data_IF_847662835760
#
_entry.id   IF_847662835760
#
_cell.length_a   1.000
_cell.length_b   1.000
_cell.length_c   1.000
_cell.angle_alpha   90.00
_cell.angle_beta   90.00
_cell.angle_gamma   90.00
#
_symmetry.space_group_name_H-M   'P 1'
#
loop_
_entity.id
_entity.type
_entity.pdbx_description
1 polymer ?
#
# COMPACT_ATOMS: atom_id res chain seq x y z
N UNK A 1 -68.08 60.34 -0.47
CA UNK A 1 -68.04 61.45 0.82
C UNK A 1 -68.12 60.54 2.11
N UNK A 2 -67.07 61.22 2.86
CA UNK A 2 -66.45 60.56 4.33
C UNK A 2 -65.74 59.37 5.17
N UNK A 3 -64.50 59.93 5.02
CA UNK A 3 -63.66 59.11 5.94
C UNK A 3 -64.24 59.40 7.27
N UNK A 4 -64.14 57.68 8.24
CA UNK A 4 -63.28 57.86 9.32
C UNK A 4 -62.41 56.76 9.66
N UNK A 5 -61.43 57.34 10.04
CA UNK A 5 -60.12 56.47 11.00
C UNK A 5 -60.64 55.78 11.84
N UNK A 6 -60.39 54.90 13.01
CA UNK A 6 -59.84 53.93 13.63
C UNK A 6 -58.81 53.61 13.65
N UNK A 7 -57.37 53.71 14.31
CA UNK A 7 -56.22 52.80 14.28
C UNK A 7 -56.50 51.86 15.56
N UNK A 8 -56.48 50.66 15.04
CA UNK A 8 -55.96 49.64 16.63
C UNK A 8 -54.74 48.33 16.26
N UNK A 9 -53.81 48.53 16.74
CA UNK A 9 -52.48 47.82 16.90
C UNK A 9 -52.56 46.28 16.77
N UNK A 10 -51.73 45.61 16.61
CA UNK A 10 -50.54 44.61 17.26
C UNK A 10 -49.69 43.49 15.90
N UNK A 11 -48.56 43.25 16.29
CA UNK A 11 -47.14 42.24 15.96
C UNK A 11 -47.13 41.93 14.76
N UNK A 12 -46.06 42.29 14.49
CA UNK A 12 -45.06 41.72 13.89
C UNK A 12 -44.95 39.93 13.55
N UNK A 13 -44.27 39.64 12.13
CA UNK A 13 -43.84 38.47 11.92
C UNK A 13 -43.14 38.67 10.54
N UNK A 14 -42.08 39.39 10.37
CA UNK A 14 -41.57 38.69 9.55
C UNK A 14 -40.83 37.72 9.20
N UNK A 15 -41.45 36.50 8.41
CA UNK A 15 -39.90 36.03 8.12
C UNK A 15 -40.18 35.40 6.50
N UNK A 16 -39.76 35.32 5.50
CA UNK A 16 -39.04 35.30 4.08
C UNK A 16 -39.07 33.53 4.19
N UNK A 17 -39.71 33.05 3.39
CA UNK A 17 -39.79 31.72 2.86
C UNK A 17 -39.02 31.29 1.90
N UNK A 18 -37.73 32.15 1.69
CA UNK A 18 -36.67 31.97 0.92
C UNK A 18 -35.58 30.36 1.29
N UNK A 19 -36.04 29.12 1.92
CA UNK A 19 -35.01 28.15 2.20
C UNK A 19 -35.26 26.90 1.61
N UNK A 20 -35.67 27.25 0.36
CA UNK A 20 -35.79 25.96 -0.67
C UNK A 20 -34.35 25.16 -1.41
N UNK A 21 -33.66 26.16 -2.33
CA UNK A 21 -32.77 25.88 -2.81
C UNK A 21 -31.34 26.03 -2.28
N UNK A 22 -31.26 26.15 -1.20
CA UNK A 22 -29.69 25.99 0.17
C UNK A 22 -29.51 24.55 0.52
N UNK A 23 -30.22 23.50 -0.37
CA UNK A 23 -29.83 22.23 0.94
C UNK A 23 -29.25 21.02 -0.44
N UNK A 24 -29.06 21.97 -1.44
CA UNK A 24 -28.45 20.87 -2.23
C UNK A 24 -26.72 21.22 -3.09
N UNK A 25 -26.03 21.91 -1.98
CA UNK A 25 -24.62 22.66 -2.58
C UNK A 25 -23.89 22.65 -1.31
N UNK A 26 -24.03 22.28 -0.19
CA UNK A 26 -23.37 22.10 0.96
C UNK A 26 -23.44 20.73 1.45
N UNK A 27 -22.96 19.87 0.59
CA UNK A 27 -21.85 18.74 1.61
C UNK A 27 -22.00 17.15 0.73
N UNK A 28 -20.91 17.62 -0.07
CA UNK A 28 -19.84 16.88 -0.78
C UNK A 28 -19.04 16.16 0.90
N UNK A 29 -19.89 15.04 1.04
CA UNK A 29 -19.42 14.44 2.55
C UNK A 29 -18.08 13.66 1.99
N UNK A 30 -16.86 13.56 2.50
CA UNK A 30 -16.06 13.12 1.64
C UNK A 30 -16.18 11.47 2.10
N UNK A 31 -16.40 11.12 1.21
CA UNK A 31 -16.91 9.34 1.40
C UNK A 31 -15.57 8.42 1.50
N UNK A 32 -15.28 8.17 2.55
CA UNK A 32 -14.18 7.86 3.06
C UNK A 32 -14.17 5.85 2.83
N UNK A 33 -15.17 5.48 2.97
CA UNK A 33 -15.56 4.17 2.26
C UNK A 33 -15.53 4.21 0.96
N UNK A 34 -15.91 4.93 0.05
CA UNK A 34 -15.31 4.84 -1.37
C UNK A 34 -14.50 4.87 -1.68
N UNK A 35 -13.80 6.12 -1.25
CA UNK A 35 -12.65 6.10 -1.56
C UNK A 35 -11.54 5.30 -1.00
N UNK A 36 -11.76 4.20 0.07
CA UNK A 36 -10.44 3.08 0.39
C UNK A 36 -11.11 2.37 -0.72
N UNK A 37 -12.30 2.30 -1.26
CA UNK A 37 -12.70 1.18 -1.62
C UNK A 37 -12.43 1.05 -3.27
N UNK A 38 -11.86 2.81 -3.85
CA UNK A 38 -11.34 3.00 -4.86
C UNK A 38 -9.83 2.13 -4.59
N UNK A 39 -8.98 2.81 -3.57
CA UNK A 39 -7.97 2.31 -3.35
C UNK A 39 -7.31 0.70 -3.21
N UNK A 40 -8.47 0.04 -2.65
CA UNK A 40 -8.43 -1.60 -2.67
C UNK A 40 -8.24 -2.25 -4.04
N UNK A 41 -9.05 -1.47 -5.32
CA UNK A 41 -9.54 -1.74 -6.70
C UNK A 41 -7.91 -1.32 -7.35
N UNK A 42 -7.33 -0.35 -6.93
CA UNK A 42 -5.55 0.11 -7.37
C UNK A 42 -4.92 -0.82 -6.73
N UNK A 43 -5.16 -1.53 -5.37
CA UNK A 43 -4.23 -2.88 -5.10
C UNK A 43 -4.15 -4.11 -5.86
N UNK A 44 -5.69 -4.61 -5.91
CA UNK A 44 -6.16 -5.81 -6.98
C UNK A 44 -5.37 -5.57 -8.13
N UNK A 45 -5.41 -4.12 -8.62
CA UNK A 45 -4.83 -4.72 -10.31
C UNK A 45 -3.58 -4.00 -9.97
N UNK A 46 -2.57 -3.64 -8.89
CA UNK A 46 -1.39 -3.61 -9.11
C UNK A 46 -0.67 -1.89 -9.37
N UNK A 47 -1.90 -1.37 -8.84
CA UNK A 47 -1.74 0.39 -9.26
C UNK A 47 -1.06 1.11 -7.97
N UNK A 48 -0.28 0.11 -7.48
CA UNK A 48 0.56 1.07 -5.86
C UNK A 48 0.95 2.01 -5.75
N UNK A 49 0.83 2.96 -6.98
CA UNK A 49 1.43 4.36 -6.68
C UNK A 49 -0.41 5.64 -6.63
N UNK A 50 -1.12 4.65 -7.12
CA UNK A 50 -2.57 5.46 -6.84
C UNK A 50 -2.58 4.93 -5.51
N UNK A 51 -3.22 3.88 -5.36
CA UNK A 51 -3.32 3.76 -3.97
C UNK A 51 -2.44 4.20 -2.34
N UNK A 52 -1.18 4.26 -3.78
CA UNK A 52 -0.75 5.35 -2.20
C UNK A 52 -0.89 6.73 -2.12
N UNK A 53 -1.27 7.49 -3.30
CA UNK A 53 -1.91 8.46 -3.67
C UNK A 53 -3.12 8.91 -2.69
N UNK A 54 -4.33 7.88 -2.74
CA UNK A 54 -5.42 7.50 -1.83
C UNK A 54 -5.65 7.57 -0.38
N UNK A 55 -4.13 6.41 0.02
CA UNK A 55 -3.96 6.30 1.35
C UNK A 55 -3.73 7.59 2.08
N UNK A 56 -2.45 8.24 1.21
CA UNK A 56 -2.09 9.71 1.73
C UNK A 56 -2.99 10.49 2.08
N UNK A 57 -4.02 11.10 1.07
CA UNK A 57 -5.03 11.99 1.20
C UNK A 57 -5.70 11.41 2.36
N UNK A 58 -6.19 10.40 2.56
CA UNK A 58 -7.31 10.12 3.38
C UNK A 58 -6.87 9.83 5.23
N UNK A 59 -5.02 9.68 4.81
CA UNK A 59 -4.55 10.16 6.38
C UNK A 59 -4.59 11.16 6.73
N UNK A 60 -4.69 12.08 5.70
CA UNK A 60 -4.94 13.66 5.66
C UNK A 60 -5.92 14.01 6.42
N UNK A 61 -7.10 13.38 6.10
CA UNK A 61 -8.40 13.80 6.49
C UNK A 61 -9.38 12.82 7.60
N UNK A 62 -8.60 11.57 7.32
CA UNK A 62 -9.30 10.34 8.74
C UNK A 62 -8.28 10.07 9.47
N UNK A 63 -6.95 10.21 9.98
CA UNK A 63 -5.72 9.45 10.17
C UNK A 63 -6.20 8.64 11.50
N UNK A 64 -7.24 9.00 12.19
CA UNK A 64 -7.58 8.15 13.68
C UNK A 64 -8.81 6.70 13.45
N UNK A 65 -9.43 7.04 11.80
CA UNK A 65 -10.00 5.90 11.22
C UNK A 65 -9.39 4.60 11.08
N UNK A 66 -10.40 3.43 11.65
CA UNK A 66 -9.32 2.12 11.95
C UNK A 66 -9.39 1.97 10.29
N UNK A 67 -9.79 2.02 9.54
CA UNK A 67 -10.75 1.44 8.38
C UNK A 67 -9.54 2.11 7.22
N UNK A 68 -9.15 3.49 7.75
CA UNK A 68 -8.10 4.36 6.91
C UNK A 68 -6.69 3.61 7.22
N UNK A 69 -6.55 3.35 8.51
CA UNK A 69 -5.09 2.75 9.15
C UNK A 69 -5.16 1.67 8.30
N UNK A 70 -6.08 0.73 8.76
CA UNK A 70 -5.98 -0.53 7.89
C UNK A 70 -5.45 -0.58 6.49
N UNK A 71 -6.29 0.20 5.40
CA UNK A 71 -6.16 0.71 4.01
C UNK A 71 -4.49 1.08 3.70
N UNK A 72 -4.33 1.98 4.64
CA UNK A 72 -3.06 2.58 4.93
C UNK A 72 -1.58 1.43 5.22
N UNK A 73 -1.75 0.25 6.03
CA UNK A 73 -1.18 -0.55 6.26
C UNK A 73 -1.06 -1.72 5.36
N UNK A 74 -2.45 -1.77 4.20
CA UNK A 74 -2.38 -2.80 3.18
C UNK A 74 -1.13 -2.39 1.87
N UNK A 75 -1.51 -0.63 1.79
CA UNK A 75 -0.59 0.07 1.07
C UNK A 75 0.88 -0.22 1.51
N UNK A 76 1.23 0.50 2.51
CA UNK A 76 2.49 0.56 3.30
C UNK A 76 3.45 -0.90 2.64
N UNK A 77 2.52 -2.10 3.00
CA UNK A 77 2.68 -3.77 2.98
C UNK A 77 3.26 -3.47 1.78
N UNK A 78 2.60 -3.52 0.51
CA UNK A 78 2.90 -3.10 -1.16
C UNK A 78 4.34 -2.63 -1.46
N UNK A 79 4.52 -1.19 -0.66
CA UNK A 79 5.60 -0.43 -0.79
C UNK A 79 6.71 -0.93 -0.20
N UNK A 80 6.36 -2.22 0.63
CA UNK A 80 7.59 -2.95 1.37
C UNK A 80 8.32 -1.82 2.77
N UNK A 81 6.86 -1.11 2.91
CA UNK A 81 7.55 -0.38 3.81
C UNK A 81 7.31 -0.88 5.35
N UNK A 82 7.37 -2.01 5.56
CA UNK A 82 6.89 -3.19 6.51
C UNK A 82 6.77 -2.43 8.07
N UNK A 83 7.76 -1.83 8.11
CA UNK A 83 7.48 -1.16 9.57
C UNK A 83 6.42 -0.35 10.02
N UNK A 84 6.36 0.34 8.80
CA UNK A 84 4.98 1.78 9.04
C UNK A 84 3.41 0.51 8.46
N UNK A 85 3.71 -0.13 7.79
CA UNK A 85 2.55 -1.20 7.57
C UNK A 85 1.94 -1.78 8.92
N UNK A 86 2.94 -2.55 9.93
CA UNK A 86 2.46 -2.67 11.25
C UNK A 86 1.93 -1.48 11.98
N UNK A 87 2.50 -0.80 12.10
CA UNK A 87 2.39 0.66 13.06
C UNK A 87 0.80 1.12 12.14
N UNK A 88 0.01 1.38 10.83
CA UNK A 88 -1.08 1.32 10.84
C UNK A 88 -2.03 0.36 11.03
N UNK A 89 -1.55 -0.85 10.51
CA UNK A 89 -2.11 -2.36 11.13
C UNK A 89 -2.79 -2.45 12.67
N UNK A 90 -1.21 -1.92 13.62
CA UNK A 90 -1.54 -2.02 14.97
C UNK A 90 -2.38 -1.00 15.63
N UNK A 91 -2.64 0.31 14.84
CA UNK A 91 -3.62 1.00 15.05
C UNK A 91 -4.99 0.45 14.81
N UNK A 92 -5.35 0.34 13.19
CA UNK A 92 -6.36 -0.01 13.19
C UNK A 92 -7.21 -1.49 13.47
N UNK A 93 -6.34 -2.11 14.14
CA UNK A 93 -6.73 -3.84 15.18
C UNK A 93 -7.16 -2.70 16.64
N UNK A 94 -7.28 -2.15 17.07
CA UNK A 94 -8.20 -1.62 18.18
C UNK A 94 -9.30 -1.78 17.67
N UNK A 95 -9.97 -1.64 17.10
CA UNK A 95 -10.98 -1.57 16.58
C UNK A 95 -11.77 -3.33 16.96
N UNK A 96 -12.55 -3.81 17.35
CA UNK A 96 -13.09 -5.19 17.27
C UNK A 96 -13.28 -5.47 16.17
N UNK A 97 -14.48 -5.30 15.54
CA UNK A 97 -14.16 -5.96 14.07
C UNK A 97 -12.89 -5.86 13.33
N UNK A 98 -12.21 -5.12 12.94
CA UNK A 98 -10.66 -5.30 12.46
C UNK A 98 -9.93 -6.40 13.07
N UNK A 99 -10.12 -6.08 14.43
CA UNK A 99 -9.15 -7.37 14.86
C UNK A 99 -9.42 -8.67 14.60
N UNK A 100 -10.27 -8.91 14.41
CA UNK A 100 -11.06 -10.41 13.99
C UNK A 100 -10.64 -10.42 12.47
N UNK A 101 -10.81 -9.93 11.64
CA UNK A 101 -10.52 -10.02 10.06
C UNK A 101 -9.15 -9.90 9.75
N UNK A 102 -8.44 -8.71 10.15
CA UNK A 102 -7.30 -8.51 10.15
C UNK A 102 -5.89 -8.98 10.59
N UNK A 103 -6.39 -9.79 11.70
CA UNK A 103 -5.30 -10.55 12.64
C UNK A 103 -4.28 -11.23 11.38
N UNK A 104 -4.72 -12.18 10.76
CA UNK A 104 -4.15 -12.64 9.46
C UNK A 104 -3.17 -12.02 8.93
N UNK A 105 -3.53 -10.88 8.69
CA UNK A 105 -3.20 -10.02 7.51
C UNK A 105 -1.94 -9.60 8.47
N UNK A 106 -1.87 -9.23 9.83
CA UNK A 106 -1.09 -8.06 10.52
C UNK A 106 -0.03 -9.17 10.90
N UNK A 107 -0.58 -10.62 11.31
CA UNK A 107 0.92 -11.76 11.54
C UNK A 107 1.16 -12.14 10.41
N UNK A 108 1.04 -11.63 9.54
CA UNK A 108 1.58 -12.27 7.83
C UNK A 108 2.59 -10.93 8.00
N UNK A 109 2.25 -9.96 7.96
CA UNK A 109 3.50 -8.78 7.72
C UNK A 109 4.29 -8.78 8.78
N UNK A 110 4.05 -9.18 10.44
CA UNK A 110 4.62 -9.29 11.38
C UNK A 110 5.70 -10.23 10.77
N UNK A 111 5.81 -11.63 10.81
CA UNK A 111 6.12 -12.45 10.13
C UNK A 111 7.28 -12.14 9.23
N UNK A 112 7.31 -11.20 8.02
CA UNK A 112 7.98 -10.76 6.71
C UNK A 112 8.76 -9.95 7.72
N UNK A 113 8.35 -8.74 8.53
CA UNK A 113 9.15 -7.54 9.32
C UNK A 113 10.23 -8.52 10.14
N UNK A 114 10.15 -9.64 10.71
CA UNK A 114 11.46 -10.06 11.70
C UNK A 114 12.27 -10.30 10.85
N UNK A 115 12.14 -10.74 9.85
CA UNK A 115 13.53 -10.88 8.92
C UNK A 115 14.24 -9.38 8.00
N UNK A 116 12.64 -9.12 7.32
CA UNK A 116 13.01 -7.74 6.81
C UNK A 116 13.77 -6.59 7.57
N UNK A 117 13.83 -6.24 8.78
CA UNK A 117 13.80 -5.16 9.35
C UNK A 117 15.46 -5.49 9.55
N UNK A 118 16.19 -6.38 9.66
CA UNK A 118 17.38 -6.24 9.54
C UNK A 118 18.51 -6.13 7.81
N UNK A 119 17.49 -6.10 7.23
CA UNK A 119 18.34 -5.77 5.44
C UNK A 119 18.67 -4.77 5.31
N UNK A 120 20.02 -4.82 4.42
CA UNK A 120 21.13 -3.91 4.45
C UNK A 120 20.57 -3.24 2.98
N UNK A 121 20.66 -2.18 2.73
CA UNK A 121 19.61 -1.58 1.46
C UNK A 121 21.28 -0.99 0.69
N UNK A 122 20.75 -1.48 -0.86
CA UNK A 122 21.89 -0.35 -1.69
C UNK A 122 20.80 -0.08 -2.81
N UNK A 123 21.15 1.65 -3.42
CA UNK A 123 19.93 2.08 -3.91
C UNK A 123 20.86 2.45 -5.24
N UNK A 124 19.92 2.38 -6.40
CA UNK A 124 20.24 3.03 -7.48
C UNK A 124 18.88 4.15 -7.88
N UNK A 125 19.40 4.88 -9.04
CA UNK A 125 18.33 5.75 -9.56
C UNK A 125 16.66 5.21 -9.81
N UNK A 126 16.39 3.66 -10.13
CA UNK A 126 14.99 3.33 -10.44
C UNK A 126 15.42 1.60 -9.24
N UNK A 127 15.85 1.26 -8.74
CA UNK A 127 15.83 0.37 -7.91
C UNK A 127 16.83 0.27 -6.20
N UNK A 128 15.57 -0.55 -5.40
CA UNK A 128 15.83 -0.60 -3.91
C UNK A 128 16.04 -2.06 -3.53
N UNK A 129 17.71 -2.37 -3.39
CA UNK A 129 17.99 -3.88 -3.52
C UNK A 129 18.08 -4.07 -1.92
N UNK A 130 17.62 -5.34 -1.36
CA UNK A 130 17.76 -5.33 -0.11
C UNK A 130 18.45 -7.01 0.01
N UNK A 131 19.16 -7.03 1.09
CA UNK A 131 19.51 -8.18 1.63
C UNK A 131 19.50 -8.31 2.68
N UNK A 132 20.20 -9.52 3.84
CA UNK A 132 20.70 -9.71 5.10
C UNK A 132 22.07 -9.44 4.85
N UNK A 133 22.42 -11.24 4.21
CA UNK A 133 23.81 -11.83 4.31
C UNK A 133 25.01 -10.77 3.50
N UNK A 134 25.95 -10.82 4.03
CA UNK A 134 27.30 -9.91 3.55
C UNK A 134 27.54 -11.18 2.28
N UNK A 135 27.64 -12.21 2.20
CA UNK A 135 27.82 -12.69 1.00
C UNK A 135 27.12 -12.76 -0.21
N UNK A 136 25.64 -12.09 0.34
CA UNK A 136 24.58 -11.63 -1.06
C UNK A 136 24.99 -10.00 -1.25
N UNK A 137 25.87 -9.16 -1.19
CA UNK A 137 26.27 -8.29 -1.08
C UNK A 137 26.99 -8.34 -2.61
N UNK A 138 27.61 -9.37 -3.34
CA UNK A 138 28.05 -9.28 -4.22
C UNK A 138 26.72 -9.93 -5.29
N UNK A 139 25.73 -9.89 -5.02
CA UNK A 139 24.64 -9.35 -5.83
C UNK A 139 23.93 -8.87 -6.29
N UNK A 140 24.25 -7.47 -5.14
CA UNK A 140 23.29 -5.95 -5.35
C UNK A 140 24.25 -5.76 -7.06
N UNK A 141 25.41 -6.25 -6.85
CA UNK A 141 26.82 -5.87 -7.51
C UNK A 141 26.73 -5.81 -9.06
N UNK A 142 26.42 -7.16 -9.04
CA UNK A 142 25.87 -7.60 -10.64
C UNK A 142 24.60 -7.35 -10.81
N UNK A 143 23.75 -7.69 -9.92
CA UNK A 143 22.12 -7.23 -10.71
C UNK A 143 22.19 -5.67 -10.85
N UNK A 144 22.31 -4.97 -9.86
CA UNK A 144 21.62 -3.43 -9.84
C UNK A 144 22.31 -2.76 -11.57
N UNK A 145 23.20 -3.24 -12.05
CA UNK A 145 23.48 -2.81 -13.56
C UNK A 145 23.04 -3.54 -14.59
N UNK A 146 22.38 -4.44 -14.45
CA UNK A 146 21.50 -5.47 -15.63
C UNK A 146 20.16 -4.78 -15.40
N UNK A 147 19.64 -4.62 -14.19
CA UNK A 147 18.31 -4.07 -13.78
C UNK A 147 18.22 -2.80 -14.76
N UNK A 148 18.85 -1.32 -14.12
CA UNK A 148 18.62 -0.42 -15.10
C UNK A 148 18.94 -0.24 -16.13
N UNK A 149 19.68 -1.29 -17.10
CA UNK A 149 19.38 -1.57 -18.24
C UNK A 149 18.17 -2.14 -18.93
N UNK A 150 17.78 -3.18 -17.73
CA UNK A 150 16.40 -3.68 -18.09
C UNK A 150 15.01 -2.77 -17.72
N UNK A 151 15.42 -1.69 -16.99
CA UNK A 151 14.57 -0.34 -16.63
C UNK A 151 14.35 0.02 -18.14
N UNK A 152 15.47 0.66 -18.76
CA UNK A 152 15.50 1.41 -20.09
C UNK A 152 15.10 0.43 -21.11
N UNK A 153 15.32 -0.94 -21.26
CA UNK A 153 14.90 -1.99 -22.36
C UNK A 153 13.47 -1.83 -22.79
N UNK A 154 13.07 -2.47 -21.51
CA UNK A 154 11.63 -2.76 -20.88
C UNK A 154 10.77 -1.52 -21.19
N UNK A 155 11.15 -0.52 -20.37
CA UNK A 155 10.11 0.29 -20.10
C UNK A 155 10.13 1.22 -21.61
N UNK A 156 11.14 1.42 -22.43
CA UNK A 156 11.14 1.84 -23.83
C UNK A 156 10.05 0.59 -24.76
N UNK A 157 9.86 -0.70 -24.46
CA UNK A 157 9.11 -1.15 -25.24
C UNK A 157 7.66 -1.70 -25.11
N UNK A 158 7.85 -0.98 -23.38
CA UNK A 158 6.20 -1.15 -22.87
C UNK A 158 5.87 0.16 -22.78
N UNK A 159 6.56 1.58 -23.45
CA UNK A 159 6.15 2.44 -23.06
C UNK A 159 5.88 3.19 -21.89
N UNK A 160 6.13 2.08 -20.86
CA UNK A 160 6.02 2.67 -19.08
C UNK A 160 6.98 2.37 -18.77
N UNK A 161 6.90 3.34 -17.14
CA UNK A 161 8.39 3.48 -16.35
C UNK A 161 7.58 3.30 -15.16
N UNK A 162 8.30 2.72 -14.18
CA UNK A 162 7.66 2.88 -12.82
C UNK A 162 8.03 4.23 -12.47
N UNK A 163 7.88 4.94 -11.74
CA UNK A 163 7.99 6.42 -10.93
C UNK A 163 8.53 6.03 -9.56
N UNK A 164 8.26 5.11 -9.19
CA UNK A 164 9.40 4.60 -7.95
C UNK A 164 10.12 3.49 -8.21
N UNK A 165 11.25 3.65 -7.24
CA UNK A 165 12.26 2.63 -7.28
C UNK A 165 11.36 1.21 -7.08
N UNK A 166 11.54 0.42 -7.81
CA UNK A 166 11.74 -1.08 -7.88
C UNK A 166 12.17 -2.23 -7.02
N UNK A 167 11.60 -2.77 -5.55
CA UNK A 167 11.91 -3.27 -4.68
C UNK A 167 12.69 -4.62 -5.10
N UNK A 168 13.52 -4.99 -4.84
CA UNK A 168 14.67 -6.34 -4.82
C UNK A 168 15.00 -6.96 -3.80
N UNK A 169 14.30 -7.69 -3.20
CA UNK A 169 14.80 -8.49 -1.97
C UNK A 169 15.17 -10.14 -1.97
N UNK A 170 16.40 -10.28 -1.45
CA UNK A 170 17.17 -11.19 -1.30
C UNK A 170 16.57 -11.88 0.23
N UNK A 171 15.66 -13.33 0.40
CA UNK A 171 15.54 -13.80 1.41
C UNK A 171 16.74 -14.61 1.68
N UNK A 172 17.05 -14.91 3.38
CA UNK A 172 18.24 -15.69 3.19
C UNK A 172 18.24 -16.63 3.64
N UNK A 173 17.04 -17.47 4.20
CA UNK A 173 16.12 -19.01 4.26
C UNK A 173 15.63 -18.74 3.45
N UNK A 174 15.17 -20.31 3.56
CA UNK A 174 13.46 -21.36 2.97
C UNK A 174 12.52 -20.12 3.41
N UNK A 175 12.73 -20.32 5.00
CA UNK A 175 11.43 -20.09 5.51
C UNK A 175 10.87 -18.72 5.44
N UNK A 176 11.45 -17.53 4.78
CA UNK A 176 11.19 -16.24 4.98
C UNK A 176 10.79 -16.15 3.61
N UNK A 177 11.89 -17.00 2.63
CA UNK A 177 11.47 -17.02 1.44
C UNK A 177 9.95 -17.48 1.13
N UNK A 178 9.41 -18.25 2.15
CA UNK A 178 8.31 -19.59 1.86
C UNK A 178 7.36 -18.26 2.00
N UNK A 179 7.53 -17.77 3.41
CA UNK A 179 6.52 -16.74 4.20
C UNK A 179 6.36 -15.44 3.12
N UNK A 180 7.09 -14.53 2.49
CA UNK A 180 6.70 -13.42 1.70
C UNK A 180 6.58 -14.16 0.52
N UNK A 181 6.58 -15.50 -0.34
CA UNK A 181 6.45 -15.71 -1.73
C UNK A 181 4.87 -16.23 -1.33
N UNK A 182 4.34 -16.45 -0.16
CA UNK A 182 3.37 -17.42 0.03
C UNK A 182 3.34 -19.03 -0.79
N UNK A 183 4.63 -19.31 -1.27
CA UNK A 183 4.93 -20.83 -1.78
C UNK A 183 4.51 -20.99 -0.69
N UNK A 184 4.21 -22.43 -0.09
CA UNK A 184 4.93 -23.76 0.02
C UNK A 184 6.33 -24.34 -0.13
N UNK A 185 7.14 -25.09 0.52
CA UNK A 185 8.20 -25.87 0.50
C UNK A 185 8.32 -26.99 -0.61
N UNK A 186 7.04 -27.45 -0.78
CA UNK A 186 7.12 -28.53 -2.17
C UNK A 186 6.91 -28.04 -3.35
N UNK A 187 5.96 -26.72 -3.47
CA UNK A 187 5.84 -25.94 -4.34
C UNK A 187 6.84 -25.49 -4.96
N UNK A 188 7.86 -24.92 -3.93
CA UNK A 188 9.57 -24.04 -4.37
C UNK A 188 10.44 -25.34 -4.98
N UNK A 189 10.14 -26.67 -4.27
CA UNK A 189 11.06 -27.85 -4.66
C UNK A 189 10.61 -28.55 -5.96
N UNK A 190 9.85 -28.36 -6.34
CA UNK A 190 8.61 -28.89 -7.57
C UNK A 190 8.83 -27.76 -8.67
N UNK A 191 9.14 -26.64 -8.45
CA UNK A 191 9.06 -25.60 -9.60
C UNK A 191 10.12 -25.02 -10.00
N UNK A 192 11.31 -25.17 -9.23
CA UNK A 192 12.47 -24.73 -8.99
C UNK A 192 12.67 -23.59 -8.91
N UNK A 193 11.42 -23.04 -8.11
CA UNK A 193 11.36 -21.49 -8.19
C UNK A 193 12.40 -20.72 -6.88
N UNK A 194 13.34 -20.15 -7.92
CA UNK A 194 14.15 -18.96 -7.39
C UNK A 194 14.03 -17.78 -7.41
N UNK A 195 13.14 -17.00 -7.99
CA UNK A 195 12.65 -15.65 -7.41
C UNK A 195 11.10 -15.42 -8.39
N UNK A 196 10.45 -14.60 -7.54
CA UNK A 196 8.95 -14.25 -7.72
C UNK A 196 9.07 -12.97 -8.10
N UNK A 197 7.81 -12.69 -9.08
CA UNK A 197 6.94 -10.87 -8.74
C UNK A 197 5.91 -11.22 -8.01
N UNK A 198 5.55 -10.45 -6.88
CA UNK A 198 4.83 -10.89 -6.00
C UNK A 198 4.67 -9.12 -5.09
N UNK A 199 3.47 -8.90 -4.92
CA UNK A 199 3.40 -7.75 -4.37
C UNK A 199 4.17 -6.39 -4.64
N UNK A 200 4.38 -6.23 -5.55
CA UNK A 200 4.81 -5.19 -6.61
C UNK A 200 6.36 -5.28 -6.13
N UNK A 201 7.34 -6.19 -5.90
CA UNK A 201 8.40 -6.24 -5.88
C UNK A 201 9.30 -8.10 -6.65
N UNK A 202 10.40 -7.59 -6.62
CA UNK A 202 11.14 -8.95 -6.97
C UNK A 202 11.45 -9.60 -5.77
N UNK A 203 11.22 -10.47 -5.70
CA UNK A 203 11.62 -11.56 -4.46
C UNK A 203 12.52 -12.66 -4.99
N UNK A 204 13.63 -12.81 -4.15
CA UNK A 204 14.67 -13.61 -4.46
C UNK A 204 14.99 -14.55 -3.46
N UNK A 205 15.11 -15.84 -3.21
CA UNK A 205 15.75 -17.02 -2.75
C UNK A 205 17.13 -16.87 -2.36
N UNK A 206 18.15 -16.46 -1.80
CA UNK A 206 19.65 -16.36 -1.81
C UNK A 206 20.35 -17.48 -1.93
N UNK A 207 21.10 -17.31 -3.38
CA UNK A 207 21.98 -18.26 -4.30
C UNK A 207 22.47 -19.22 -3.17
N UNK A 208 23.27 -18.58 -2.03
CA UNK A 208 23.60 -19.57 -1.15
C UNK A 208 23.04 -20.81 -0.57
N UNK A 209 21.46 -20.65 -0.20
CA UNK A 209 20.81 -21.90 -0.42
C UNK A 209 20.64 -22.77 -1.32
N UNK A 210 20.88 -22.63 -2.43
CA UNK A 210 20.85 -23.69 -3.87
C UNK A 210 22.22 -24.51 -4.04
N UNK A 211 21.87 -26.08 -4.01
CA UNK A 211 23.03 -26.67 -3.53
C UNK A 211 24.17 -26.93 -4.83
N UNK A 212 23.78 -25.99 -6.14
CA UNK A 212 25.36 -25.53 -6.91
C UNK A 212 25.08 -24.42 -7.09
N UNK A 213 24.80 -23.12 -6.76
CA UNK A 213 24.89 -21.52 -6.72
C UNK A 213 23.76 -21.62 -8.21
N UNK A 214 23.25 -20.33 -8.31
CA UNK A 214 22.66 -20.05 -9.51
C UNK A 214 23.18 -20.67 -10.88
N UNK A 215 23.63 -21.88 -11.44
CA UNK A 215 23.68 -22.00 -13.14
C UNK A 215 22.94 -22.18 -13.86
N UNK A 216 22.58 -20.94 -14.56
CA UNK A 216 21.62 -20.50 -15.44
C UNK A 216 22.21 -21.43 -16.46
N UNK A 217 21.68 -22.94 -16.96
CA UNK A 217 21.35 -23.59 -18.16
C UNK A 217 21.21 -23.38 -19.60
#
# INVERSE_FOLDING_TARGET
>A
MKRFFITLAFILTALTTFAGKAIAQEERFFDVIGEIASGEKCLQSWQVEEASAVADKLLLIARNNPYVCFFAGEVRFYEGNYQESLSFLHEALKDPELAQKGKKFYDFVDKIYQTTSKFKEVKTEHFLFRYLEEKDAILAEYALNTLEKAYTAIGNDLQYFPKKPVLVEVFPDAESFCAISTLTKGEIETSGTVAICLFNRIIITSPRLLPRGVSVA
#
